data_IF_363324486755
#
_entry.id   IF_363324486755
#
_cell.length_a   1.000
_cell.length_b   1.000
_cell.length_c   1.000
_cell.angle_alpha   90.00
_cell.angle_beta   90.00
_cell.angle_gamma   90.00
#
_symmetry.space_group_name_H-M   'P 1'
#
loop_
_entity.id
_entity.type
_entity.pdbx_description
1 polymer ?
#
# COMPACT_ATOMS: atom_id res chain seq x y z
N UNK A 1 3.06 13.59 3.60
CA UNK A 1 2.56 11.72 4.63
C UNK A 1 2.53 11.17 3.04
N UNK A 2 1.19 11.56 1.90
CA UNK A 2 1.06 10.69 1.21
C UNK A 2 2.10 10.55 0.33
N UNK A 3 2.88 11.56 0.23
CA UNK A 3 4.27 11.76 -1.07
C UNK A 3 4.96 10.35 -0.36
N UNK A 4 4.93 10.46 1.03
CA UNK A 4 6.28 9.53 1.23
C UNK A 4 5.62 8.10 0.66
N UNK A 5 4.57 7.73 0.89
CA UNK A 5 3.73 6.52 0.77
C UNK A 5 3.96 6.20 -0.93
N UNK A 6 3.78 7.29 -1.80
CA UNK A 6 3.38 6.95 -3.26
C UNK A 6 4.77 6.19 -3.99
N UNK A 7 5.73 7.34 -3.18
CA UNK A 7 7.23 7.25 -3.53
C UNK A 7 7.64 5.81 -3.38
N UNK A 8 7.58 5.35 -1.89
CA UNK A 8 7.77 3.67 -1.59
C UNK A 8 7.09 2.90 -2.30
N UNK A 9 5.86 2.91 -2.99
CA UNK A 9 4.83 1.80 -3.26
C UNK A 9 5.48 2.10 -4.67
N UNK A 10 5.83 3.36 -5.33
CA UNK A 10 6.87 3.23 -6.97
C UNK A 10 7.53 2.54 -7.05
N UNK A 11 8.36 2.46 -5.59
CA UNK A 11 9.94 1.63 -6.28
C UNK A 11 9.79 0.56 -5.96
N UNK A 12 8.13 -0.02 -5.45
CA UNK A 12 8.06 -1.68 -5.83
C UNK A 12 6.92 -1.68 -6.66
N UNK A 13 6.45 -1.17 -7.47
CA UNK A 13 5.32 -1.25 -7.84
C UNK A 13 6.06 -0.37 -9.27
N UNK A 14 5.92 -1.54 -10.94
CA UNK A 14 6.06 -1.20 -11.88
C UNK A 14 5.46 -1.02 -12.70
N UNK A 15 3.78 -1.43 -11.99
CA UNK A 15 2.84 -1.44 -13.43
C UNK A 15 2.32 0.08 -13.80
N UNK A 16 2.31 0.51 -12.75
CA UNK A 16 1.37 1.75 -12.41
C UNK A 16 2.71 3.16 -11.90
N UNK A 17 1.99 4.33 -12.67
CA UNK A 17 2.47 5.40 -12.37
C UNK A 17 2.14 5.91 -10.89
N UNK A 18 3.27 6.74 -10.62
CA UNK A 18 3.25 7.64 -9.27
C UNK A 18 1.62 8.56 -9.45
N UNK A 19 1.12 8.79 -10.24
CA UNK A 19 0.02 9.39 -10.35
C UNK A 19 -1.25 8.51 -10.08
N UNK A 20 -1.27 7.37 -10.53
CA UNK A 20 -1.97 6.53 -10.62
C UNK A 20 -2.34 5.64 -9.13
N UNK A 21 -1.01 5.18 -8.73
CA UNK A 21 -0.66 5.24 -7.26
C UNK A 21 -1.64 6.14 -6.53
N UNK A 22 -1.01 7.48 -6.32
CA UNK A 22 -1.78 8.42 -5.73
C UNK A 22 -3.31 8.77 -5.93
N UNK A 23 -3.98 8.46 -6.79
CA UNK A 23 -5.61 8.54 -7.11
C UNK A 23 -5.84 7.26 -6.17
N UNK A 24 -4.98 5.57 -6.02
CA UNK A 24 -5.78 4.85 -5.87
C UNK A 24 -6.00 4.48 -3.98
N UNK A 25 -4.82 5.45 -3.27
CA UNK A 25 -4.65 5.41 -1.73
C UNK A 25 -5.58 6.38 -1.45
N UNK A 26 -6.10 5.63 -0.32
CA UNK A 26 -7.49 6.56 0.53
C UNK A 26 -7.24 6.43 2.05
N UNK A 27 -8.14 7.24 2.71
CA UNK A 27 -7.92 7.87 3.66
C UNK A 27 -9.24 6.88 4.59
N UNK A 28 -8.39 5.70 5.10
CA UNK A 28 -9.47 5.06 6.01
C UNK A 28 -10.68 5.61 7.02
N UNK A 29 -12.10 5.64 6.88
CA UNK A 29 -13.31 6.11 7.16
C UNK A 29 -12.73 6.24 9.42
N UNK A 30 -12.04 5.30 9.49
CA UNK A 30 -11.83 5.16 11.09
C UNK A 30 -10.29 5.14 11.48
N UNK A 31 -9.80 6.21 12.15
CA UNK A 31 -8.13 6.26 12.41
C UNK A 31 -7.77 4.96 12.97
N UNK A 32 -8.32 4.21 13.49
CA UNK A 32 -7.92 2.84 14.07
C UNK A 32 -7.72 1.71 12.74
N UNK A 33 -8.14 2.26 11.29
CA UNK A 33 -7.76 1.53 10.33
C UNK A 33 -6.57 2.15 9.74
N UNK A 34 -5.66 2.92 10.58
CA UNK A 34 -4.55 3.61 9.77
C UNK A 34 -4.50 4.61 9.11
N UNK A 35 -3.52 5.53 8.57
CA UNK A 35 -3.40 6.60 8.18
C UNK A 35 -4.17 6.56 6.82
N UNK A 36 -3.67 5.82 5.78
CA UNK A 36 -3.88 5.52 4.64
C UNK A 36 -3.49 4.42 4.13
N UNK A 37 -4.60 3.83 3.03
CA UNK A 37 -4.61 2.65 2.54
C UNK A 37 -4.70 2.78 0.96
N UNK A 38 -4.04 1.56 1.02
CA UNK A 38 -3.66 1.13 -0.85
C UNK A 38 -4.29 -0.24 -1.37
N UNK A 39 -5.26 -0.47 -1.71
CA UNK A 39 -6.45 -1.45 -2.47
C UNK A 39 -5.39 -2.59 -3.74
N UNK A 40 -5.02 -3.42 -3.56
CA UNK A 40 -3.83 -4.27 -4.40
C UNK A 40 -4.78 -5.12 -5.04
N UNK A 41 -6.00 -4.65 -5.29
CA UNK A 41 -6.92 -5.47 -6.07
C UNK A 41 -6.42 -5.32 -7.73
N UNK A 42 -5.97 -3.95 -7.71
CA UNK A 42 -5.47 -3.39 -8.97
C UNK A 42 -4.31 -3.62 -9.93
N UNK A 43 -3.72 -4.45 -8.55
CA UNK A 43 -2.44 -5.11 -9.19
C UNK A 43 -2.77 -6.47 -9.75
N UNK A 44 -3.81 -7.09 -9.11
CA UNK A 44 -3.38 -8.71 -9.39
C UNK A 44 -4.34 -9.21 -10.58
N UNK A 45 -4.82 -8.22 -11.61
CA UNK A 45 -4.77 -8.45 -12.83
C UNK A 45 -3.16 -8.27 -13.36
N UNK A 46 -2.54 -7.25 -12.88
CA UNK A 46 -0.97 -7.39 -13.78
C UNK A 46 -0.05 -8.60 -13.20
N UNK A 47 -0.18 -8.97 -12.20
CA UNK A 47 0.74 -9.56 -11.58
C UNK A 47 0.43 -10.84 -11.54
N UNK A 48 -0.56 -11.53 -11.93
CA UNK A 48 -1.66 -13.06 -11.78
C UNK A 48 -1.68 -13.35 -10.20
N UNK A 49 -1.90 -12.80 -9.18
CA UNK A 49 -1.81 -13.23 -8.13
C UNK A 49 -2.95 -12.48 -7.54
N UNK A 50 -3.38 -13.21 -6.34
CA UNK A 50 -4.41 -12.70 -5.39
C UNK A 50 -4.11 -11.61 -5.03
N UNK A 51 -4.97 -10.53 -4.53
CA UNK A 51 -4.50 -9.68 -3.53
C UNK A 51 -4.24 -9.38 -2.38
N UNK A 52 -4.52 -10.23 -1.06
CA UNK A 52 -3.67 -11.09 -0.78
C UNK A 52 -2.39 -11.26 -0.26
N UNK A 53 -2.17 -11.97 -1.45
CA UNK A 53 -0.58 -12.20 -2.15
C UNK A 53 0.14 -11.37 -1.94
N UNK A 54 -0.33 -10.38 -2.97
CA UNK A 54 0.25 -8.99 -3.26
C UNK A 54 0.61 -7.91 -2.27
N UNK A 55 -0.14 -7.92 -1.80
CA UNK A 55 -0.13 -7.27 -0.52
C UNK A 55 1.02 -7.85 0.34
N UNK A 56 1.17 -8.50 0.97
CA UNK A 56 1.71 -9.50 1.96
C UNK A 56 3.40 -9.77 0.84
N UNK A 57 3.70 -9.81 -0.22
CA UNK A 57 4.34 -9.56 -0.90
C UNK A 57 5.26 -7.71 -0.81
N UNK A 58 4.26 -6.45 -1.33
CA UNK A 58 4.41 -5.70 -0.96
C UNK A 58 4.88 -5.25 0.32
N UNK A 59 4.48 -5.91 1.69
CA UNK A 59 4.91 -5.83 3.18
C UNK A 59 6.71 -6.11 3.13
N UNK A 60 6.15 -6.86 2.54
CA UNK A 60 7.81 -7.70 2.97
C UNK A 60 8.52 -7.18 2.25
N UNK A 61 8.83 -6.61 0.84
CA UNK A 61 9.84 -5.57 -0.09
C UNK A 61 9.69 -4.47 0.83
N UNK A 62 8.51 -3.98 1.43
CA UNK A 62 9.00 -2.40 1.91
C UNK A 62 9.74 -2.79 3.22
N UNK A 63 9.45 -3.70 3.76
CA UNK A 63 10.26 -4.11 5.25
C UNK A 63 9.86 -2.38 5.98
N UNK A 64 10.47 -2.42 7.12
CA UNK A 64 10.51 -1.10 8.05
C UNK A 64 10.65 0.24 7.64
N UNK A 65 10.08 0.74 7.90
CA UNK A 65 10.18 2.45 7.59
C UNK A 65 10.37 3.47 8.94
N UNK A 66 11.42 4.71 8.61
CA UNK A 66 11.51 5.44 10.20
C UNK A 66 10.14 5.82 10.25
N UNK A 67 9.15 6.26 9.29
CA UNK A 67 7.98 7.27 9.19
C UNK A 67 6.98 6.62 9.24
N UNK A 68 7.08 4.88 9.32
CA UNK A 68 5.96 3.86 9.45
C UNK A 68 6.19 3.61 10.78
N UNK A 69 4.93 3.04 11.75
CA UNK A 69 4.93 2.60 13.05
C UNK A 69 4.31 1.20 12.75
N UNK A 70 3.45 0.88 11.39
CA UNK A 70 2.75 -0.54 11.23
C UNK A 70 2.60 -0.48 9.65
N UNK A 71 2.80 -1.66 9.47
CA UNK A 71 1.61 -1.92 7.77
C UNK A 71 0.82 -3.13 8.25
N UNK A 72 -0.40 -2.78 7.99
CA UNK A 72 -1.01 -4.25 8.09
C UNK A 72 -1.50 -4.41 6.77
N UNK A 73 -1.50 -5.96 6.49
CA UNK A 73 -2.31 -6.61 5.55
C UNK A 73 -3.57 -7.35 5.87
N UNK A 74 -4.95 -6.52 5.54
CA UNK A 74 -6.06 -7.18 5.99
C UNK A 74 -7.17 -7.55 4.46
N UNK A 75 -7.24 -8.82 3.99
CA UNK A 75 -7.76 -8.93 2.60
C UNK A 75 -6.83 -8.53 1.29
N UNK A 76 -7.24 -7.86 0.72
CA UNK A 76 -6.99 -7.13 -0.08
C UNK A 76 -6.08 -5.75 -0.22
N UNK A 77 -6.08 -5.22 0.99
CA UNK A 77 -6.12 -3.85 1.80
C UNK A 77 -4.37 -3.83 2.23
N UNK A 78 -3.53 -2.94 2.00
CA UNK A 78 -2.24 -2.15 2.63
C UNK A 78 -2.51 -1.30 3.58
N UNK A 79 -2.68 -1.62 4.98
CA UNK A 79 -3.02 -0.50 5.61
C UNK A 79 -1.53 -0.02 6.13
N UNK A 80 -1.62 1.58 6.24
CA UNK A 80 -0.18 2.15 6.61
C UNK A 80 -0.69 2.67 7.94
N UNK A 81 0.22 3.01 9.00
CA UNK A 81 -0.14 3.75 10.33
C UNK A 81 1.21 4.41 10.64
N UNK A 82 1.09 5.66 10.50
CA UNK A 82 2.14 6.81 10.76
C UNK A 82 2.44 6.91 12.31
N UNK A 83 3.59 6.97 12.55
CA UNK A 83 3.99 7.54 13.80
C UNK A 83 3.16 9.01 14.07
#
# INVERSE_FOLDING_TARGET
MKNQIVNLLSQNIDVLSNEEISQLIETPPKPEMGDFAFPCFRLAKSYHKAPPMIAQDLKDAIGGQAFLSEIKVIGGFFFFFFY
#
